data_IF_701854585405
#
_entry.id   IF_701854585405
#
_cell.length_a   1.000
_cell.length_b   1.000
_cell.length_c   1.000
_cell.angle_alpha   90.00
_cell.angle_beta   90.00
_cell.angle_gamma   90.00
#
_symmetry.space_group_name_H-M   'P 1'
#
loop_
_entity.id
_entity.type
_entity.pdbx_description
1 polymer ?
#
# COMPACT_ATOMS: atom_id res chain seq x y z
N UNK A 1 9.58 19.75 -15.24
CA UNK A 1 9.22 18.97 -14.28
C UNK A 1 10.64 19.20 -13.81
N UNK A 2 11.05 19.46 -12.57
CA UNK A 2 11.76 19.86 -11.62
C UNK A 2 12.63 18.50 -11.15
N UNK A 3 14.01 17.88 -11.48
CA UNK A 3 13.93 16.47 -10.39
C UNK A 3 14.97 16.96 -9.86
N UNK A 4 15.69 15.99 -8.48
CA UNK A 4 16.14 15.96 -7.32
C UNK A 4 16.01 16.90 -6.56
N UNK A 5 15.13 17.79 -6.49
CA UNK A 5 14.26 18.70 -5.58
C UNK A 5 13.38 18.03 -4.05
N UNK A 6 14.58 17.74 -3.35
CA UNK A 6 13.74 17.04 -2.07
C UNK A 6 12.98 17.38 -0.90
N UNK A 7 12.03 17.68 -1.03
CA UNK A 7 11.45 18.75 0.27
C UNK A 7 11.66 17.92 1.80
N UNK A 8 11.89 19.14 2.32
CA UNK A 8 12.35 18.81 3.51
C UNK A 8 11.22 19.11 4.53
N UNK A 9 10.63 20.47 4.68
CA UNK A 9 9.20 20.46 5.17
C UNK A 9 8.12 21.50 4.03
N UNK A 10 6.77 21.10 5.12
CA UNK A 10 6.15 21.95 3.75
C UNK A 10 5.02 22.99 5.77
N UNK A 11 5.02 23.62 5.50
CA UNK A 11 3.74 24.64 6.40
C UNK A 11 2.90 25.44 6.06
N UNK A 12 1.79 25.89 6.37
CA UNK A 12 0.87 26.79 6.16
C UNK A 12 1.19 28.11 6.77
N UNK A 13 0.93 28.93 6.32
CA UNK A 13 0.97 30.32 7.01
C UNK A 13 -0.13 30.77 7.07
N UNK A 14 -0.44 31.79 8.01
CA UNK A 14 -1.54 32.27 8.75
C UNK A 14 -2.50 33.72 7.40
N UNK A 15 -1.40 33.36 6.42
CA UNK A 15 -2.70 34.40 4.81
C UNK A 15 -2.48 33.17 4.17
N UNK A 16 -3.12 31.95 4.51
CA UNK A 16 -3.75 30.62 3.42
C UNK A 16 -2.35 30.20 2.51
N UNK A 17 -1.10 30.62 2.42
CA UNK A 17 -0.33 29.93 1.41
C UNK A 17 0.28 29.21 2.07
N UNK A 18 1.11 28.47 1.47
CA UNK A 18 2.11 27.46 1.98
C UNK A 18 3.47 27.78 1.45
N UNK A 19 4.53 27.31 2.29
CA UNK A 19 5.78 27.46 2.40
C UNK A 19 6.36 25.72 2.01
N UNK A 20 7.28 25.78 1.13
CA UNK A 20 8.32 24.89 1.09
C UNK A 20 9.77 24.80 1.34
N UNK A 21 10.15 24.27 2.28
CA UNK A 21 11.78 24.50 2.49
C UNK A 21 12.12 23.09 1.61
N UNK A 22 12.96 23.07 0.86
CA UNK A 22 14.31 22.18 0.23
C UNK A 22 15.00 21.53 1.03
N UNK A 23 15.45 20.25 1.08
CA UNK A 23 16.56 20.01 1.81
C UNK A 23 17.82 20.95 1.36
N UNK A 24 18.05 21.05 0.32
CA UNK A 24 18.87 22.36 -0.57
C UNK A 24 18.99 23.74 0.82
N UNK A 25 17.81 23.63 1.41
CA UNK A 25 17.71 25.08 2.35
C UNK A 25 16.86 26.38 1.66
N UNK A 26 17.21 26.06 0.23
CA UNK A 26 15.96 27.23 -0.75
C UNK A 26 14.95 27.00 -0.39
N UNK A 27 14.08 28.03 0.27
CA UNK A 27 12.36 28.50 0.08
C UNK A 27 11.14 28.58 -1.10
N UNK A 28 10.15 27.81 -1.02
CA UNK A 28 9.55 28.81 -2.16
C UNK A 28 8.29 28.93 -1.47
N UNK A 29 7.46 29.67 -2.16
CA UNK A 29 5.91 30.05 -1.85
C UNK A 29 4.73 29.88 -3.13
N UNK A 30 3.59 28.92 -2.18
CA UNK A 30 2.71 28.73 -3.24
C UNK A 30 1.44 28.82 -2.31
N UNK A 31 0.56 29.53 -3.26
CA UNK A 31 -1.09 29.44 -2.59
C UNK A 31 -1.62 27.93 -2.42
N UNK A 32 -1.29 27.58 -3.54
CA UNK A 32 -1.75 25.86 -3.38
C UNK A 32 -0.67 24.80 -3.68
N UNK A 33 -1.00 23.83 -2.86
CA UNK A 33 -0.33 22.78 -3.06
C UNK A 33 -1.17 21.63 -3.51
N UNK A 34 -0.78 20.16 -4.48
CA UNK A 34 -0.88 18.92 -4.35
C UNK A 34 0.21 17.94 -4.38
N UNK A 35 -0.42 16.66 -2.88
CA UNK A 35 0.00 16.00 -2.61
C UNK A 35 0.48 15.18 -3.64
N UNK A 36 1.32 14.66 -4.26
CA UNK A 36 1.43 13.21 -4.99
C UNK A 36 2.38 12.54 -4.89
N UNK A 37 2.52 12.31 -3.59
CA UNK A 37 3.90 11.23 -3.07
C UNK A 37 4.01 10.30 -2.78
N UNK A 38 2.82 9.76 -3.38
CA UNK A 38 2.70 8.13 -3.18
C UNK A 38 2.75 7.87 -1.44
N UNK A 39 3.13 6.73 -0.77
CA UNK A 39 3.54 6.04 0.42
C UNK A 39 4.45 6.90 0.92
N UNK A 40 4.77 7.77 0.68
CA UNK A 40 5.85 8.75 1.46
C UNK A 40 5.68 9.05 2.34
N UNK A 41 6.41 8.26 3.72
CA UNK A 41 6.36 8.67 5.12
C UNK A 41 6.35 10.20 5.33
N UNK A 42 7.42 10.90 4.66
CA UNK A 42 7.87 12.06 4.89
C UNK A 42 6.19 12.97 4.73
N UNK A 43 6.04 12.75 3.60
CA UNK A 43 4.59 13.40 3.22
C UNK A 43 3.14 13.27 3.81
N UNK A 44 3.25 11.99 4.84
CA UNK A 44 2.11 11.64 6.05
C UNK A 44 2.60 12.80 6.80
N UNK A 45 3.87 12.79 7.43
CA UNK A 45 4.05 13.81 8.91
C UNK A 45 3.86 15.41 8.58
N UNK A 46 3.73 15.74 6.90
CA UNK A 46 3.69 17.23 6.61
C UNK A 46 2.24 17.23 6.85
N UNK A 47 1.21 16.32 6.22
CA UNK A 47 -0.29 16.02 6.48
C UNK A 47 -0.77 16.26 7.59
N UNK A 48 -0.55 15.60 8.00
CA UNK A 48 -0.70 15.66 10.22
C UNK A 48 -0.11 16.38 10.38
N UNK A 49 0.91 17.38 10.08
CA UNK A 49 1.15 18.95 10.28
C UNK A 49 0.42 20.02 10.35
N UNK A 50 -0.31 19.43 9.11
CA UNK A 50 -1.20 20.67 8.41
C UNK A 50 -2.40 20.28 8.88
N UNK A 51 -2.80 19.28 9.62
CA UNK A 51 -4.08 18.91 10.84
C UNK A 51 -5.15 18.18 10.18
N UNK A 52 -4.69 17.25 9.13
CA UNK A 52 -5.26 16.10 8.43
C UNK A 52 -4.95 14.72 9.06
N UNK A 53 -5.53 13.50 9.20
CA UNK A 53 -5.59 12.61 10.28
C UNK A 53 -4.92 11.08 9.10
N UNK A 54 -3.84 10.79 9.58
CA UNK A 54 -3.34 9.81 8.92
C UNK A 54 -4.07 8.66 9.30
N UNK A 55 -4.81 7.78 8.84
CA UNK A 55 -5.55 6.70 9.02
C UNK A 55 -3.80 5.24 9.00
N UNK A 56 -4.09 5.24 9.36
CA UNK A 56 -2.42 3.97 9.84
C UNK A 56 -2.51 2.69 8.73
N UNK A 57 -1.45 2.86 8.08
CA UNK A 57 -1.05 2.16 6.03
C UNK A 57 -1.03 0.59 6.93
N UNK A 58 -1.96 -0.21 6.06
CA UNK A 58 -1.95 -1.96 6.07
C UNK A 58 -1.41 -2.28 4.92
N UNK A 59 -0.34 -3.31 4.80
CA UNK A 59 -0.35 -4.20 3.61
C UNK A 59 -1.72 -4.15 2.69
N UNK A 60 -1.45 -4.61 1.26
CA UNK A 60 -2.48 -4.77 0.82
C UNK A 60 -1.95 -5.25 -0.51
N UNK A 61 -2.36 -6.08 -1.36
CA UNK A 61 -1.88 -6.45 -2.35
C UNK A 61 -0.74 -7.35 -2.77
N UNK A 62 -1.17 -8.55 -1.69
CA UNK A 62 0.45 -9.56 -1.28
C UNK A 62 -0.31 -10.81 -1.72
N UNK A 63 0.70 -11.69 -1.84
CA UNK A 63 0.86 -13.32 -1.73
C UNK A 63 0.46 -13.75 -0.16
N UNK A 64 -0.41 -15.19 -0.61
CA UNK A 64 -0.42 -15.44 0.42
C UNK A 64 0.57 -16.90 0.45
N UNK A 65 0.97 -16.60 1.64
CA UNK A 65 2.36 -17.74 2.04
C UNK A 65 1.30 -19.28 2.55
N UNK A 66 1.61 -20.01 2.28
CA UNK A 66 0.71 -21.62 2.58
C UNK A 66 1.62 -22.79 2.43
N UNK A 67 1.86 -23.17 3.58
CA UNK A 67 3.00 -24.74 3.76
C UNK A 67 1.50 -25.95 3.80
N UNK A 68 1.58 -26.12 2.82
CA UNK A 68 0.34 -27.23 2.49
C UNK A 68 0.90 -28.27 1.21
N UNK A 69 1.14 -29.68 1.83
CA UNK A 69 1.63 -31.15 0.93
C UNK A 69 1.14 -30.56 -0.55
N UNK A 70 0.27 -30.25 -0.60
CA UNK A 70 -0.87 -30.84 -1.70
C UNK A 70 0.00 -29.52 -2.93
N UNK A 71 0.53 -28.64 -2.28
CA UNK A 71 1.14 -27.25 -3.06
C UNK A 71 2.94 -27.64 -3.52
N UNK A 72 3.19 -28.90 -3.77
CA UNK A 72 4.59 -29.46 -3.53
C UNK A 72 4.62 -29.56 -4.65
N UNK A 73 5.74 -28.82 -5.36
CA UNK A 73 6.14 -29.14 -6.67
C UNK A 73 5.34 -28.69 -7.81
N UNK A 74 4.08 -28.18 -7.43
CA UNK A 74 3.21 -27.66 -8.30
C UNK A 74 4.10 -25.63 -8.66
N UNK A 75 4.68 -25.78 -7.97
CA UNK A 75 5.45 -23.84 -8.45
C UNK A 75 5.15 -23.17 -9.58
N UNK A 76 4.78 -22.53 -10.02
CA UNK A 76 4.85 -21.96 -11.52
C UNK A 76 3.30 -22.34 -12.07
N UNK A 77 2.31 -23.25 -11.93
CA UNK A 77 1.21 -23.51 -12.74
C UNK A 77 0.43 -22.04 -12.22
N UNK A 78 -0.33 -22.19 -13.02
CA UNK A 78 -0.95 -20.89 -13.20
C UNK A 78 -2.43 -21.42 -13.91
N UNK A 79 -3.60 -20.90 -13.44
CA UNK A 79 -4.74 -21.32 -13.54
C UNK A 79 -5.61 -19.66 -13.91
N UNK A 80 -6.46 -20.09 -15.18
CA UNK A 80 -7.00 -18.74 -15.30
C UNK A 80 -8.21 -17.99 -14.86
N UNK A 81 -9.22 -18.96 -14.21
CA UNK A 81 -10.23 -19.15 -13.60
C UNK A 81 -10.36 -19.97 -12.27
N UNK A 82 -10.02 -19.05 -11.23
CA UNK A 82 -10.03 -19.94 -9.86
C UNK A 82 -10.93 -18.77 -8.90
N UNK A 83 -11.67 -19.16 -8.05
CA UNK A 83 -12.66 -18.66 -7.00
C UNK A 83 -11.54 -18.77 -5.82
N UNK A 84 -10.86 -17.77 -5.13
CA UNK A 84 -9.95 -17.25 -3.73
C UNK A 84 -10.66 -16.86 -2.96
N UNK A 85 -10.88 -17.90 -1.72
CA UNK A 85 -12.16 -16.71 -0.70
C UNK A 85 -11.08 -17.07 0.84
N UNK A 86 -11.30 -15.65 1.87
CA UNK A 86 -11.08 -15.67 3.02
C UNK A 86 -12.30 -16.09 3.59
N UNK A 87 -12.74 -17.42 4.12
CA UNK A 87 -13.84 -17.98 4.70
C UNK A 87 -14.21 -17.47 5.63
N UNK A 88 -13.36 -16.99 6.81
CA UNK A 88 -13.93 -16.24 8.06
C UNK A 88 -14.65 -14.83 7.34
N UNK A 89 -13.82 -14.68 6.52
CA UNK A 89 -14.40 -12.98 6.66
C UNK A 89 -15.86 -12.82 5.02
N UNK A 90 -16.12 -14.03 4.80
CA UNK A 90 -17.08 -14.29 3.50
C UNK A 90 -16.48 -13.40 2.18
N UNK A 91 -15.31 -13.13 1.89
CA UNK A 91 -15.03 -12.27 0.67
C UNK A 91 -14.47 -13.98 -0.15
N UNK A 92 -14.48 -13.13 -1.26
CA UNK A 92 -14.29 -14.00 -2.18
C UNK A 92 -13.50 -13.67 -3.73
N UNK A 93 -12.73 -13.86 -3.97
CA UNK A 93 -12.35 -13.17 -5.91
C UNK A 93 -12.30 -14.28 -6.95
N UNK A 94 -12.98 -14.07 -7.95
CA UNK A 94 -13.14 -15.09 -9.14
C UNK A 94 -11.99 -14.28 -10.30
N UNK A 95 -10.61 -14.97 -10.43
CA UNK A 95 -9.59 -15.07 -11.62
C UNK A 95 -8.32 -15.78 -11.21
N UNK A 96 -7.64 -15.29 -12.47
CA UNK A 96 -5.97 -16.06 -12.25
C UNK A 96 -5.05 -15.84 -10.76
N UNK A 97 -5.06 -17.76 -11.01
CA UNK A 97 -4.08 -17.92 -9.75
C UNK A 97 -2.29 -18.09 -10.49
N UNK A 98 -1.76 -17.89 -9.35
CA UNK A 98 -0.27 -18.75 -9.46
C UNK A 98 0.05 -19.37 -8.43
N UNK A 99 0.41 -20.28 -8.44
CA UNK A 99 1.30 -21.20 -6.93
C UNK A 99 2.95 -20.99 -7.21
N UNK A 100 3.03 -20.33 -6.55
CA UNK A 100 4.59 -20.08 -6.01
C UNK A 100 5.20 -20.64 -5.04
N UNK A 101 6.79 -20.85 -5.25
CA UNK A 101 6.90 -21.76 -4.18
C UNK A 101 7.12 -21.71 -2.60
N UNK A 102 6.23 -20.92 -2.01
CA UNK A 102 5.92 -20.46 -1.30
C UNK A 102 4.72 -20.34 -0.37
N UNK A 103 3.99 -20.25 -1.53
CA UNK A 103 2.10 -20.48 -1.24
C UNK A 103 1.79 -20.00 -2.74
N UNK A 104 0.71 -19.23 -2.57
CA UNK A 104 -0.52 -18.43 -4.11
C UNK A 104 -0.16 -17.37 -4.18
N UNK A 105 -0.21 -16.64 -5.49
CA UNK A 105 -0.34 -15.02 -6.05
C UNK A 105 -1.22 -14.84 -7.11
N UNK A 106 -1.25 -14.18 -7.81
CA UNK A 106 -1.95 -13.88 -9.07
C UNK A 106 -3.24 -12.85 -9.08
N UNK A 107 -3.69 -12.08 -9.83
CA UNK A 107 -4.81 -11.20 -9.54
C UNK A 107 -5.77 -11.94 -8.37
N UNK A 108 -6.56 -12.93 -8.57
CA UNK A 108 -7.05 -13.21 -7.27
C UNK A 108 -6.95 -13.26 -6.33
N UNK A 109 -5.60 -13.47 -6.04
CA UNK A 109 -4.95 -13.95 -4.75
C UNK A 109 -4.47 -12.03 -4.26
N UNK A 110 -4.39 -11.35 -4.97
CA UNK A 110 -3.81 -9.99 -4.79
C UNK A 110 -5.20 -9.14 -4.26
N UNK A 111 -6.24 -9.01 -5.26
CA UNK A 111 -7.26 -8.30 -4.88
C UNK A 111 -7.98 -8.92 -3.80
N UNK A 112 -7.85 -10.10 -3.39
CA UNK A 112 -8.47 -10.74 -2.18
C UNK A 112 -7.89 -10.30 -0.73
N UNK A 113 -6.54 -10.53 -0.70
CA UNK A 113 -5.62 -9.71 -0.04
C UNK A 113 -6.04 -8.36 0.51
N UNK A 114 -6.20 -7.43 -0.74
CA UNK A 114 -5.96 -6.11 -0.66
C UNK A 114 -8.05 -6.42 0.18
N UNK A 115 -8.89 -6.69 -0.14
CA UNK A 115 -9.87 -6.45 0.50
C UNK A 115 -10.27 -6.64 1.78
N UNK A 116 -9.49 -7.56 2.35
CA UNK A 116 -9.25 -8.36 3.52
C UNK A 116 -8.33 -7.91 4.55
N UNK A 117 -7.14 -6.92 3.85
CA UNK A 117 -6.24 -6.19 4.34
C UNK A 117 -6.32 -5.86 5.67
N UNK A 118 -7.18 -5.27 6.09
CA UNK A 118 -7.55 -4.83 8.01
C UNK A 118 -7.73 -5.94 8.83
N UNK A 119 -9.01 -6.86 8.36
CA UNK A 119 -8.93 -8.17 9.07
C UNK A 119 -7.85 -8.98 9.21
N UNK A 120 -7.08 -9.64 8.23
CA UNK A 120 -5.74 -9.79 8.15
C UNK A 120 -4.43 -9.44 8.94
N UNK A 121 -4.35 -7.98 8.77
CA UNK A 121 -3.76 -7.59 9.62
C UNK A 121 -4.22 -7.42 11.32
N UNK A 122 -4.96 -8.00 11.80
CA UNK A 122 -5.51 -7.28 13.20
C UNK A 122 -5.59 -9.10 13.63
N UNK A 123 -6.07 -10.07 13.17
CA UNK A 123 -5.09 -11.16 13.11
C UNK A 123 -3.47 -11.72 12.69
N UNK A 124 -2.82 -10.76 13.40
CA UNK A 124 -1.49 -10.76 12.62
C UNK A 124 -1.07 -12.37 12.14
N UNK A 125 -2.29 -12.77 10.52
CA UNK A 125 -1.82 -13.44 9.86
C UNK A 125 -1.30 -13.38 8.90
N UNK A 126 -0.95 -11.90 8.41
CA UNK A 126 0.42 -11.05 7.50
C UNK A 126 1.46 -12.34 7.78
N UNK A 127 2.31 -13.32 6.86
CA UNK A 127 3.10 -13.28 6.75
C UNK A 127 4.50 -12.89 5.40
N UNK A 128 4.58 -11.95 5.79
CA UNK A 128 5.68 -11.41 4.36
C UNK A 128 6.55 -12.21 4.35
#
# INVERSE_FOLDING_TARGET
MKTHMEIHSVISESNSNFQIELKTGETLEFNKILFATGSGRKAWNWLDALGHTIVEPVPSLFTFKISDARLENLFGLAFENVECSLVEFGYSQLGPLLITHWGVSGPSVLKLSAKGARELFEKNTIQF
#
